data_IF_191092086489
#
_entry.id   IF_191092086489
#
_cell.length_a   1.000
_cell.length_b   1.000
_cell.length_c   1.000
_cell.angle_alpha   90.00
_cell.angle_beta   90.00
_cell.angle_gamma   90.00
#
_symmetry.space_group_name_H-M   'P 1'
#
loop_
_entity.id
_entity.type
_entity.pdbx_description
1 polymer ?
#
# COMPACT_ATOMS: atom_id res chain seq x y z
N UNK A 1 -7.66 2.96 89.72
CA UNK A 1 -7.91 4.14 89.70
C UNK A 1 -7.77 5.01 88.61
N UNK A 2 -8.34 5.43 87.42
CA UNK A 2 -9.29 6.61 86.68
C UNK A 2 -7.96 6.82 85.52
N UNK A 3 -8.16 6.99 84.36
CA UNK A 3 -9.50 7.58 83.40
C UNK A 3 -8.94 7.48 82.28
N UNK A 4 -10.13 7.14 81.23
CA UNK A 4 -10.39 7.97 80.04
C UNK A 4 -9.09 8.41 79.02
N UNK A 5 -9.49 8.32 77.79
CA UNK A 5 -9.45 9.18 76.71
C UNK A 5 -10.07 8.98 75.56
N UNK A 6 -10.83 9.05 75.02
CA UNK A 6 -11.99 8.69 73.61
C UNK A 6 -10.32 9.64 72.81
N UNK A 7 -10.28 9.11 71.34
CA UNK A 7 -10.16 10.10 70.16
C UNK A 7 -10.77 9.61 69.01
N UNK A 8 -11.44 9.79 68.88
CA UNK A 8 -12.50 9.54 67.35
C UNK A 8 -11.78 9.95 65.67
N UNK A 9 -11.98 9.25 64.97
CA UNK A 9 -11.06 9.47 64.07
C UNK A 9 -12.01 9.27 62.81
N UNK A 10 -12.57 10.48 62.62
CA UNK A 10 -12.95 11.04 61.04
C UNK A 10 -13.05 10.53 60.13
N UNK A 11 -14.55 9.74 59.21
CA UNK A 11 -14.69 9.55 58.06
C UNK A 11 -14.47 10.85 57.28
N UNK A 12 -13.64 10.64 56.04
CA UNK A 12 -13.21 11.12 55.08
C UNK A 12 -13.74 10.89 53.61
N UNK A 13 -14.79 11.09 52.76
CA UNK A 13 -15.20 10.63 52.00
C UNK A 13 -14.43 11.06 50.53
N UNK A 14 -14.02 10.41 49.49
CA UNK A 14 -13.63 10.70 48.05
C UNK A 14 -14.32 10.76 47.68
N UNK A 15 -14.07 11.99 46.98
CA UNK A 15 -15.18 12.05 45.46
C UNK A 15 -14.33 11.18 44.48
N UNK A 16 -15.58 10.19 43.61
CA UNK A 16 -14.98 9.37 42.13
C UNK A 16 -14.58 10.42 41.22
N UNK A 17 -13.86 11.16 40.62
CA UNK A 17 -13.42 11.96 39.70
C UNK A 17 -13.53 10.67 38.56
N UNK A 18 -14.94 10.68 37.58
CA UNK A 18 -14.93 9.75 36.43
C UNK A 18 -14.55 10.83 35.82
N UNK A 19 -12.90 10.33 34.58
CA UNK A 19 -12.04 11.01 33.98
C UNK A 19 -12.78 10.45 32.37
N UNK A 20 -13.91 11.02 31.81
CA UNK A 20 -14.33 10.28 30.43
C UNK A 20 -13.56 10.88 29.52
N UNK A 21 -12.23 9.81 29.53
CA UNK A 21 -11.42 10.15 28.05
C UNK A 21 -12.17 9.71 26.71
N UNK A 22 -12.28 10.93 25.98
CA UNK A 22 -12.77 11.41 24.55
C UNK A 22 -11.69 10.99 23.87
N UNK A 23 -11.72 9.48 23.22
CA UNK A 23 -10.22 8.96 22.56
C UNK A 23 -10.90 9.22 20.91
N UNK A 24 -10.55 10.68 20.65
CA UNK A 24 -10.26 10.80 19.02
C UNK A 24 -10.13 9.90 18.32
N UNK A 25 -10.00 8.89 17.91
CA UNK A 25 -9.85 8.09 16.66
C UNK A 25 -8.61 9.11 16.04
N UNK A 26 -7.84 9.45 15.95
CA UNK A 26 -7.17 9.69 14.78
C UNK A 26 -6.91 8.29 13.32
N UNK A 27 -7.50 8.54 12.41
CA UNK A 27 -6.96 7.45 11.74
C UNK A 27 -5.90 7.59 10.98
N UNK A 28 -4.74 7.13 11.74
CA UNK A 28 -3.06 7.12 10.64
C UNK A 28 -3.58 6.63 9.16
N UNK A 29 -3.56 7.47 8.54
CA UNK A 29 -3.14 7.29 6.89
C UNK A 29 -2.03 6.10 6.63
N UNK A 30 -2.38 4.99 6.43
CA UNK A 30 -1.38 3.73 5.65
C UNK A 30 -1.42 3.47 4.25
N UNK A 31 -0.39 2.94 3.73
CA UNK A 31 0.09 2.99 2.83
C UNK A 31 -0.87 2.00 1.89
N UNK A 32 -1.47 1.78 0.77
CA UNK A 32 -2.29 1.39 0.00
C UNK A 32 -1.82 0.87 -1.60
N UNK A 33 -2.48 -0.37 -1.71
CA UNK A 33 -1.93 -0.81 -3.03
C UNK A 33 -3.40 -1.21 -3.55
N UNK A 34 -4.02 -1.26 -4.93
CA UNK A 34 -4.79 -2.09 -4.94
C UNK A 34 -4.08 -2.38 -6.54
N UNK A 35 -4.70 -3.73 -6.94
CA UNK A 35 -4.29 -4.36 -8.24
C UNK A 35 -5.32 -5.02 -9.29
N UNK A 36 -5.28 -4.27 -10.02
CA UNK A 36 -6.35 -4.13 -11.56
C UNK A 36 -5.92 -5.25 -12.52
N UNK A 37 -6.93 -6.12 -13.38
CA UNK A 37 -6.52 -6.80 -14.59
C UNK A 37 -7.63 -5.83 -15.58
N UNK A 38 -7.41 -5.27 -16.94
CA UNK A 38 -8.05 -4.53 -17.60
C UNK A 38 -8.43 -5.64 -18.39
N UNK A 39 -8.27 -7.23 -18.71
CA UNK A 39 -8.91 -8.47 -19.36
C UNK A 39 -8.72 -9.41 -18.22
N UNK A 40 -9.40 -9.89 -17.95
CA UNK A 40 -9.14 -11.12 -16.79
C UNK A 40 -9.69 -12.59 -17.65
N UNK A 41 -8.63 -12.63 -18.84
CA UNK A 41 -9.09 -13.62 -19.73
C UNK A 41 -7.99 -15.45 -19.31
N UNK A 42 -8.31 -16.30 -18.37
CA UNK A 42 -7.37 -17.09 -18.45
C UNK A 42 -6.13 -17.77 -19.68
N UNK A 43 -4.59 -17.59 -18.75
CA UNK A 43 -3.75 -17.76 -19.68
C UNK A 43 -3.71 -16.81 -20.77
N UNK A 44 -4.56 -15.67 -21.11
CA UNK A 44 -4.08 -14.46 -22.00
C UNK A 44 -3.40 -13.32 -21.31
N UNK A 45 -2.97 -12.62 -22.19
CA UNK A 45 -2.08 -11.59 -22.14
C UNK A 45 -3.41 -10.29 -21.53
N UNK A 46 -2.88 -9.30 -20.66
CA UNK A 46 -3.41 -8.58 -20.09
C UNK A 46 -2.44 -7.07 -19.59
N UNK A 47 -3.35 -6.01 -19.11
CA UNK A 47 -2.49 -4.67 -18.78
C UNK A 47 -3.01 -5.08 -16.96
N UNK A 48 -2.23 -5.29 -16.56
CA UNK A 48 -2.08 -5.15 -14.85
C UNK A 48 -1.72 -3.67 -14.72
N UNK A 49 -2.96 -3.10 -13.48
CA UNK A 49 -2.90 -1.33 -12.92
C UNK A 49 -2.53 -1.68 -11.66
N UNK A 50 -1.44 -1.23 -10.94
CA UNK A 50 -1.47 -1.18 -10.15
C UNK A 50 -1.60 0.39 -9.42
N UNK A 51 -2.88 0.75 -8.62
CA UNK A 51 -2.81 2.08 -8.02
C UNK A 51 -2.68 1.82 -6.32
N UNK A 52 -2.18 2.55 -6.14
CA UNK A 52 -1.02 2.65 -4.85
C UNK A 52 -1.29 4.28 -4.12
N UNK A 53 -0.86 4.36 -2.82
CA UNK A 53 -0.39 5.84 -2.37
C UNK A 53 0.49 5.53 -1.17
N UNK A 54 0.94 6.19 -0.87
CA UNK A 54 2.30 6.05 0.24
C UNK A 54 2.18 7.28 1.26
N UNK A 55 2.46 6.91 2.32
CA UNK A 55 2.56 7.72 3.30
C UNK A 55 3.95 8.53 3.62
N UNK A 56 4.76 8.74 2.76
CA UNK A 56 6.28 9.14 2.56
C UNK A 56 6.03 9.47 0.79
N UNK A 57 6.92 10.73 1.25
CA UNK A 57 6.95 11.03 -0.79
C UNK A 57 7.73 9.86 -1.29
N UNK A 58 7.21 9.98 -2.67
CA UNK A 58 7.73 8.92 -3.64
C UNK A 58 9.21 9.97 -4.49
N UNK A 59 10.04 9.33 -4.10
CA UNK A 59 11.10 10.05 -5.12
C UNK A 59 11.37 9.77 -6.39
N UNK A 60 12.02 10.18 -6.72
CA UNK A 60 12.22 11.12 -8.45
C UNK A 60 12.86 9.69 -9.28
N UNK A 61 13.99 9.26 -8.14
CA UNK A 61 14.70 7.83 -8.37
C UNK A 61 14.17 6.88 -8.05
N UNK A 62 12.83 6.47 -7.04
CA UNK A 62 12.76 4.98 -6.48
C UNK A 62 12.36 3.82 -7.29
N UNK A 63 12.92 2.79 -6.64
CA UNK A 63 12.75 1.55 -6.85
C UNK A 63 11.26 0.90 -6.46
N UNK A 64 10.26 0.20 -7.39
CA UNK A 64 9.84 -0.36 -7.41
C UNK A 64 10.06 -1.97 -7.46
N UNK A 65 10.05 -3.04 -6.75
CA UNK A 65 10.12 -4.33 -6.56
C UNK A 65 8.44 -4.81 -6.53
N UNK A 66 8.17 -5.49 -7.76
CA UNK A 66 7.17 -5.46 -8.13
C UNK A 66 7.18 -7.62 -8.16
N UNK A 67 6.40 -7.90 -6.89
CA UNK A 67 6.01 -9.55 -6.62
C UNK A 67 5.11 -10.12 -7.16
N UNK A 68 4.91 -10.67 -8.04
CA UNK A 68 3.91 -11.31 -8.63
C UNK A 68 3.79 -12.85 -8.08
N UNK A 69 2.52 -13.52 -8.06
CA UNK A 69 2.64 -14.71 -7.74
C UNK A 69 3.21 -16.15 -8.88
N UNK A 70 3.87 -16.48 -8.81
CA UNK A 70 4.16 -17.81 -9.76
C UNK A 70 3.58 -18.18 -11.38
N UNK A 71 1.97 -17.98 -10.67
CA UNK A 71 0.94 -18.45 -11.94
C UNK A 71 1.23 -17.26 -13.11
N UNK A 72 1.39 -16.36 -12.51
CA UNK A 72 1.41 -15.39 -13.65
C UNK A 72 2.44 -15.00 -14.36
N UNK A 73 2.78 -14.58 -15.26
CA UNK A 73 3.72 -15.01 -16.08
C UNK A 73 4.44 -13.69 -16.87
N UNK A 74 5.81 -13.18 -16.19
CA UNK A 74 6.34 -12.00 -16.98
C UNK A 74 7.21 -12.12 -18.37
N UNK A 75 7.11 -13.00 -18.64
CA UNK A 75 7.96 -13.59 -19.75
C UNK A 75 7.78 -12.26 -21.04
N UNK A 76 6.78 -12.11 -21.14
CA UNK A 76 6.58 -10.91 -22.35
C UNK A 76 6.31 -9.49 -22.09
N UNK A 77 6.63 -9.58 -20.51
CA UNK A 77 6.14 -7.59 -20.51
C UNK A 77 6.93 -7.20 -21.15
N UNK A 78 6.64 -5.92 -21.73
CA UNK A 78 7.16 -5.30 -22.68
C UNK A 78 7.22 -3.55 -22.07
N UNK A 79 6.29 -3.18 -21.36
CA UNK A 79 6.52 -1.66 -21.12
C UNK A 79 5.30 -1.73 -19.96
N UNK A 80 6.13 -0.72 -19.04
CA UNK A 80 6.02 -0.24 -17.79
C UNK A 80 5.51 1.28 -18.19
N UNK A 81 4.32 1.64 -17.77
CA UNK A 81 3.92 3.58 -17.53
C UNK A 81 3.54 3.79 -16.57
N UNK A 82 2.85 4.83 -16.64
CA UNK A 82 2.53 5.75 -15.39
C UNK A 82 1.26 7.27 -15.81
N UNK A 83 0.61 7.79 -15.78
CA UNK A 83 -0.53 8.71 -16.12
C UNK A 83 -0.04 9.73 -15.09
N UNK A 84 0.27 9.40 -13.67
CA UNK A 84 0.42 10.07 -12.44
C UNK A 84 1.42 9.76 -11.93
N UNK A 85 2.69 9.23 -12.59
CA UNK A 85 3.93 9.70 -12.34
C UNK A 85 4.50 10.19 -13.84
N UNK A 86 5.60 11.12 -13.98
CA UNK A 86 6.04 12.01 -14.92
C UNK A 86 7.88 11.10 -14.73
N UNK A 87 7.86 11.50 -16.35
CA UNK A 87 9.56 11.26 -16.54
C UNK A 87 9.10 9.62 -17.80
N UNK A 88 10.30 8.86 -16.89
CA UNK A 88 10.77 7.51 -17.80
C UNK A 88 10.82 6.48 -16.44
N UNK A 89 10.73 4.96 -17.47
CA UNK A 89 10.58 4.03 -16.65
C UNK A 89 12.07 3.00 -17.18
N UNK A 90 12.78 2.93 -16.17
CA UNK A 90 13.39 1.37 -16.98
C UNK A 90 13.18 -0.08 -16.02
N UNK A 91 12.76 -1.04 -16.56
CA UNK A 91 12.95 -1.90 -15.70
C UNK A 91 13.71 -3.09 -15.79
N UNK A 92 12.95 -4.40 -15.41
CA UNK A 92 14.00 -5.49 -15.36
C UNK A 92 13.14 -6.60 -14.92
N UNK A 93 13.18 -8.19 -15.22
CA UNK A 93 12.89 -9.34 -14.64
C UNK A 93 13.90 -9.74 -13.75
N UNK A 94 13.47 -10.48 -12.44
CA UNK A 94 14.20 -11.49 -11.77
C UNK A 94 13.22 -12.70 -11.12
N UNK A 95 12.90 -13.64 -11.76
CA UNK A 95 12.05 -14.98 -11.28
C UNK A 95 10.72 -13.91 -11.45
N UNK A 96 10.16 -14.05 -10.54
CA UNK A 96 8.62 -13.79 -10.79
C UNK A 96 8.34 -12.44 -9.90
N UNK A 97 9.71 -11.51 -9.71
CA UNK A 97 9.69 -10.09 -9.54
C UNK A 97 10.11 -9.36 -10.58
N UNK A 98 9.42 -7.94 -10.62
CA UNK A 98 9.57 -7.30 -11.73
C UNK A 98 9.95 -5.69 -11.04
N UNK A 99 11.57 -5.89 -11.47
CA UNK A 99 12.10 -4.71 -11.07
C UNK A 99 11.60 -3.30 -11.57
N UNK A 100 11.36 -2.14 -11.46
CA UNK A 100 11.11 -0.97 -12.11
C UNK A 100 11.91 0.23 -12.00
N UNK A 101 12.59 1.32 -11.97
CA UNK A 101 13.12 2.20 -11.59
C UNK A 101 13.17 3.41 -12.31
N UNK A 102 12.42 4.12 -11.55
CA UNK A 102 12.20 5.43 -11.89
C UNK A 102 13.52 6.67 -12.37
N UNK A 103 13.49 6.89 -13.37
CA UNK A 103 14.45 7.38 -14.56
C UNK A 103 15.07 8.74 -14.13
N UNK A 104 14.90 9.17 -12.55
CA UNK A 104 15.04 10.72 -12.12
C UNK A 104 14.63 11.47 -12.63
N UNK A 105 14.42 11.54 -14.08
CA UNK A 105 13.66 13.05 -14.79
C UNK A 105 12.12 13.45 -14.46
N UNK A 106 11.90 12.95 -13.68
CA UNK A 106 10.39 13.35 -13.04
C UNK A 106 10.44 13.95 -11.82
N UNK A 107 9.08 14.26 -11.11
CA UNK A 107 9.11 15.21 -9.88
C UNK A 107 8.68 13.87 -8.87
N UNK A 108 9.11 14.59 -7.46
CA UNK A 108 8.73 13.54 -6.19
C UNK A 108 7.81 13.58 -6.01
N UNK A 109 6.76 12.69 -6.40
CA UNK A 109 5.45 12.71 -6.11
C UNK A 109 4.96 12.79 -4.13
N UNK A 110 4.47 13.83 -3.79
CA UNK A 110 3.81 14.05 -2.28
C UNK A 110 3.15 12.95 -1.69
N UNK A 111 3.44 12.27 -0.55
CA UNK A 111 2.74 12.12 0.24
C UNK A 111 0.87 11.69 0.45
N UNK A 112 0.50 10.18 0.25
CA UNK A 112 -0.94 10.72 0.50
C UNK A 112 -1.33 10.60 -0.92
N UNK A 113 -0.89 11.02 -2.15
CA UNK A 113 -1.35 11.17 -3.71
C UNK A 113 -1.37 9.64 -4.09
N UNK A 114 -2.26 9.39 -4.73
CA UNK A 114 -2.78 8.40 -5.24
C UNK A 114 -1.59 8.24 -7.19
N UNK A 115 -1.61 6.86 -7.19
CA UNK A 115 -0.71 7.10 -8.06
C UNK A 115 -0.58 5.22 -8.77
N UNK A 116 -0.85 5.26 -10.17
CA UNK A 116 -0.72 4.15 -10.69
C UNK A 116 0.44 3.83 -11.63
N UNK A 117 0.79 2.20 -11.63
CA UNK A 117 1.89 1.85 -12.43
C UNK A 117 0.80 0.89 -13.28
N UNK A 118 0.99 0.54 -14.35
CA UNK A 118 0.67 0.05 -15.86
C UNK A 118 1.60 -0.55 -16.31
N UNK A 119 1.27 -1.92 -16.30
CA UNK A 119 2.46 -2.99 -16.89
C UNK A 119 1.41 -4.02 -17.87
N UNK A 120 1.88 -4.05 -18.86
CA UNK A 120 1.49 -4.96 -19.82
C UNK A 120 1.93 -5.82 -20.59
N UNK A 121 1.27 -6.98 -21.28
CA UNK A 121 1.81 -8.01 -21.59
C UNK A 121 1.85 -9.25 -20.55
N UNK A 122 1.39 -9.02 -19.17
CA UNK A 122 1.70 -9.89 -18.35
C UNK A 122 0.43 -10.74 -18.96
N UNK A 123 1.15 -12.35 -18.72
CA UNK A 123 0.16 -13.79 -19.41
C UNK A 123 -0.88 -13.77 -17.71
N UNK A 124 -1.77 -13.79 -17.93
CA UNK A 124 -2.71 -14.38 -16.49
C UNK A 124 -1.94 -15.76 -16.40
N UNK A 125 -3.37 -16.06 -14.88
CA UNK A 125 -3.16 -17.54 -14.91
C UNK A 125 -3.62 -18.42 -15.92
N UNK A 126 -3.81 -19.77 -16.12
CA UNK A 126 -5.11 -20.43 -16.34
C UNK A 126 -6.15 -20.84 -15.44
N UNK A 127 -6.39 -20.32 -14.22
CA UNK A 127 -6.74 -20.24 -13.29
C UNK A 127 -6.80 -19.11 -12.89
N UNK A 128 -8.55 -18.14 -12.62
CA UNK A 128 -8.06 -16.89 -11.74
C UNK A 128 -8.68 -17.41 -10.57
N UNK A 129 -7.73 -17.58 -9.50
CA UNK A 129 -7.92 -17.65 -8.14
C UNK A 129 -7.68 -16.08 -7.56
N UNK A 130 -9.13 -15.57 -6.32
CA UNK A 130 -9.30 -14.81 -5.97
C UNK A 130 -8.27 -14.43 -4.50
N UNK A 131 -7.17 -15.56 -4.23
CA UNK A 131 -6.64 -15.46 -3.54
C UNK A 131 -5.12 -15.39 -3.73
N UNK A 132 -4.94 -15.11 -4.94
CA UNK A 132 -3.61 -14.66 -5.78
C UNK A 132 -3.45 -13.35 -5.63
N UNK A 133 -2.07 -12.69 -4.43
CA UNK A 133 -1.83 -11.76 -4.14
C UNK A 133 -0.43 -10.96 -4.68
N UNK A 134 -0.07 -9.79 -4.81
CA UNK A 134 0.74 -8.95 -5.15
C UNK A 134 1.26 -8.21 -4.38
N UNK A 135 2.61 -8.04 -4.42
CA UNK A 135 3.74 -7.05 -3.48
C UNK A 135 3.98 -6.50 -4.29
N UNK A 136 4.09 -4.93 -3.13
CA UNK A 136 4.78 -4.18 -3.69
C UNK A 136 6.02 -3.49 -2.73
N UNK A 137 7.44 -3.56 -2.97
CA UNK A 137 7.67 -2.95 -2.12
C UNK A 137 8.32 -1.72 -2.88
N UNK A 138 8.65 -0.27 -2.43
CA UNK A 138 9.15 0.97 -2.52
C UNK A 138 10.25 0.89 -2.64
N UNK A 139 11.42 1.04 -2.80
CA UNK A 139 12.84 1.52 -2.51
C UNK A 139 13.66 2.42 -2.86
N UNK A 140 14.11 3.59 -1.76
CA UNK A 140 14.95 4.76 -2.00
C UNK A 140 16.40 4.37 -1.59
N UNK A 141 17.39 4.65 -1.77
CA UNK A 141 18.81 4.49 -1.68
C UNK A 141 19.09 2.89 -1.29
N UNK A 142 18.26 1.75 -1.63
CA UNK A 142 18.14 0.54 -1.33
C UNK A 142 17.16 0.24 0.05
N UNK A 143 17.06 1.11 0.85
CA UNK A 143 15.90 1.09 1.88
C UNK A 143 14.63 0.86 1.10
N UNK A 144 14.00 0.07 2.03
CA UNK A 144 12.24 0.26 1.68
C UNK A 144 11.36 1.42 2.21
N UNK A 145 10.98 2.57 1.41
CA UNK A 145 10.34 3.24 2.30
C UNK A 145 8.59 2.45 2.50
N UNK A 146 8.05 1.77 1.28
CA UNK A 146 6.80 0.95 1.78
C UNK A 146 6.95 -0.25 1.28
N UNK A 147 6.06 -0.79 1.49
CA UNK A 147 5.86 -2.66 1.46
C UNK A 147 4.43 -2.94 1.77
N UNK A 148 3.96 -3.20 0.88
CA UNK A 148 2.44 -3.20 0.57
C UNK A 148 1.70 -4.85 -0.32
N UNK A 149 0.94 -5.41 0.41
CA UNK A 149 0.55 -6.92 -0.49
C UNK A 149 -1.05 -6.77 -0.62
N UNK A 150 -1.27 -6.72 -2.12
CA UNK A 150 -2.92 -6.71 -2.09
C UNK A 150 -3.25 -7.57 -3.17
N UNK A 151 -4.38 -8.45 -2.62
CA UNK A 151 -5.06 -9.26 -3.84
C UNK A 151 -5.53 -8.53 -5.07
N UNK A 152 -5.28 -9.77 -6.47
CA UNK A 152 -5.50 -9.73 -7.64
C UNK A 152 -7.06 -9.33 -7.65
N UNK A 153 -6.95 -8.35 -8.12
CA UNK A 153 -9.05 -8.21 -8.82
C UNK A 153 -9.04 -7.96 -10.17
N UNK A 154 -9.85 -9.11 -10.28
CA UNK A 154 -10.18 -9.72 -11.89
C UNK A 154 -11.07 -9.07 -12.64
N UNK A 155 -11.37 -7.90 -12.27
CA UNK A 155 -11.65 -6.63 -12.92
C UNK A 155 -10.86 -5.42 -13.33
N UNK A 156 -11.62 -4.85 -14.73
CA UNK A 156 -10.37 -3.56 -14.69
C UNK A 156 -11.14 -2.68 -13.87
N UNK A 157 -9.80 -1.15 -13.75
CA UNK A 157 -9.95 -0.63 -12.47
C UNK A 157 -11.32 0.21 -12.88
N UNK A 158 -12.01 0.73 -11.52
CA UNK A 158 -13.11 2.11 -11.68
C UNK A 158 -12.63 2.84 -12.20
N UNK A 159 -13.69 3.64 -13.48
CA UNK A 159 -13.29 4.83 -14.03
C UNK A 159 -13.19 5.43 -12.78
N UNK A 160 -12.39 6.30 -12.49
CA UNK A 160 -12.15 7.82 -11.88
C UNK A 160 -12.89 8.66 -13.04
N UNK A 161 -14.43 8.93 -12.08
CA UNK A 161 -15.10 9.87 -12.54
C UNK A 161 -14.04 11.30 -12.35
N UNK A 162 -13.47 12.52 -12.98
CA UNK A 162 -12.80 13.26 -13.20
C UNK A 162 -13.83 14.49 -12.01
N UNK A 163 -13.16 14.56 -10.67
CA UNK A 163 -13.57 15.34 -10.11
C UNK A 163 -12.94 16.91 -10.19
#
# INVERSE_FOLDING_TARGET
MRRVRHSSRVLAALPALVLVLLAVGVALAADSLAVYVATPTPGQRSIYELRFSLTAPLPRDAVFEIQFPPDLRLDQVKVVGSQTIDGGFRFRKRGNTLIVERTGRGHVVPAGKKVDLKIANLRNPRQLDAGLQVRLVVRRGGQAVADVTSPVRWAAPPKVLAE
#
